data_IF_007947833026
#
_entry.id   IF_007947833026
#
_cell.length_a   1.000
_cell.length_b   1.000
_cell.length_c   1.000
_cell.angle_alpha   90.00
_cell.angle_beta   90.00
_cell.angle_gamma   90.00
#
_symmetry.space_group_name_H-M   'P 1'
#
loop_
_entity.id
_entity.type
_entity.pdbx_description
1 polymer ?
#
# COMPACT_ATOMS: atom_id res chain seq x y z
N UNK A 1 -19.71 15.08 13.57
CA UNK A 1 -21.26 14.27 13.51
C UNK A 1 -21.10 13.24 14.75
N UNK A 2 -22.25 13.44 15.28
CA UNK A 2 -21.78 12.38 16.28
C UNK A 2 -22.94 10.89 15.85
N UNK A 3 -22.22 9.75 15.72
CA UNK A 3 -23.16 8.51 15.54
C UNK A 3 -23.36 7.89 17.51
N UNK A 4 -24.59 7.87 17.32
CA UNK A 4 -24.64 7.26 18.45
C UNK A 4 -25.14 5.65 18.18
N UNK A 5 -23.76 4.96 18.00
CA UNK A 5 -23.79 3.34 18.24
C UNK A 5 -24.90 2.78 19.33
N UNK A 6 -24.96 2.90 20.43
CA UNK A 6 -25.40 2.80 21.63
C UNK A 6 -27.19 2.15 21.11
N UNK A 7 -27.85 3.06 20.20
CA UNK A 7 -28.82 3.07 20.39
C UNK A 7 -29.18 2.61 18.53
N UNK A 8 -28.15 2.62 17.76
CA UNK A 8 -28.23 1.71 16.47
C UNK A 8 -29.07 0.54 16.64
N UNK A 9 -29.97 0.69 15.81
CA UNK A 9 -31.24 -0.45 15.85
C UNK A 9 -30.84 -1.50 15.29
N UNK A 10 -29.36 -1.42 14.69
CA UNK A 10 -29.08 -3.13 14.05
C UNK A 10 -27.62 -3.62 14.60
N UNK A 11 -27.45 -2.75 16.41
CA UNK A 11 -26.29 -3.07 16.81
C UNK A 11 -26.13 -4.60 17.35
N UNK A 12 -25.17 -5.07 16.82
CA UNK A 12 -24.96 -6.41 16.96
C UNK A 12 -25.40 -7.78 15.88
N UNK A 13 -26.31 -7.28 14.94
CA UNK A 13 -26.99 -7.88 13.93
C UNK A 13 -26.77 -7.40 12.46
N UNK A 14 -26.69 -6.33 12.79
CA UNK A 14 -26.20 -5.99 11.00
C UNK A 14 -25.10 -4.85 11.32
N UNK A 15 -24.13 -5.21 11.81
CA UNK A 15 -22.95 -3.99 12.08
C UNK A 15 -21.84 -4.75 10.65
N UNK A 16 -21.69 -6.31 10.40
CA UNK A 16 -21.36 -6.73 9.30
C UNK A 16 -21.44 -5.66 7.81
N UNK A 17 -20.73 -5.18 7.11
CA UNK A 17 -20.25 -4.21 6.14
C UNK A 17 -21.46 -2.66 6.67
N UNK A 18 -21.20 -2.52 7.61
CA UNK A 18 -21.81 -0.93 7.91
C UNK A 18 -20.68 -0.27 7.50
N UNK A 19 -20.66 0.71 7.39
CA UNK A 19 -19.75 2.12 7.09
C UNK A 19 -19.21 2.52 8.55
N UNK A 20 -20.18 2.44 9.68
CA UNK A 20 -19.96 3.55 11.08
C UNK A 20 -19.21 1.79 11.48
N UNK A 21 -19.31 0.85 11.64
CA UNK A 21 -18.63 -0.47 12.06
C UNK A 21 -17.12 -0.63 11.43
N UNK A 22 -16.78 0.39 10.60
CA UNK A 22 -15.50 0.04 10.33
C UNK A 22 -14.25 1.36 10.43
N UNK A 23 -15.30 2.30 10.75
CA UNK A 23 -14.39 3.38 11.83
C UNK A 23 -14.07 2.77 12.88
N UNK A 24 -15.10 2.09 13.75
CA UNK A 24 -14.53 1.45 15.36
C UNK A 24 -13.42 0.18 15.12
N UNK A 25 -13.62 -0.60 14.20
CA UNK A 25 -12.90 -2.08 13.59
C UNK A 25 -12.44 -1.57 12.31
N UNK A 26 -11.18 -0.94 11.59
CA UNK A 26 -10.86 -0.87 10.79
C UNK A 26 -10.38 -2.42 10.25
N UNK A 27 -11.02 -2.81 8.79
CA UNK A 27 -10.44 -3.71 8.23
C UNK A 27 -8.70 -3.93 8.13
N UNK A 28 -8.32 -5.27 8.95
CA UNK A 28 -7.25 -5.86 9.28
C UNK A 28 -6.10 -5.15 8.20
N UNK A 29 -6.88 -5.15 7.23
CA UNK A 29 -5.75 -4.94 5.54
C UNK A 29 -5.42 -3.25 5.97
N UNK A 30 -6.32 -2.32 6.23
CA UNK A 30 -6.25 -0.68 6.99
C UNK A 30 -5.40 -1.09 7.51
N UNK A 31 -5.02 -1.67 8.83
CA UNK A 31 -4.06 -1.61 9.34
C UNK A 31 -2.50 -2.17 9.28
N UNK A 32 -2.66 -2.72 8.41
CA UNK A 32 -1.05 -3.24 7.52
C UNK A 32 -0.81 -1.52 7.11
N UNK A 33 -1.63 -1.01 6.36
CA UNK A 33 -0.81 0.38 5.46
C UNK A 33 -0.10 1.28 6.43
N UNK A 34 1.00 1.48 5.34
CA UNK A 34 1.90 2.29 5.70
C UNK A 34 1.74 3.70 5.88
N UNK A 35 2.03 4.78 6.30
CA UNK A 35 1.76 6.38 5.82
C UNK A 35 2.03 6.57 4.20
N UNK A 36 2.58 6.25 3.21
CA UNK A 36 2.74 6.44 1.89
C UNK A 36 1.92 5.82 1.34
N UNK A 37 1.84 4.36 1.49
CA UNK A 37 0.05 4.28 0.88
C UNK A 37 -1.01 4.66 1.44
N UNK A 38 -1.12 5.01 2.75
CA UNK A 38 -2.48 5.82 3.07
C UNK A 38 -2.42 7.07 2.09
N UNK A 39 -1.43 7.95 1.74
CA UNK A 39 -1.08 9.18 0.57
C UNK A 39 -1.69 9.00 -0.52
N UNK A 40 -1.15 7.90 -0.76
CA UNK A 40 -1.29 7.18 -2.41
C UNK A 40 -2.51 7.30 -2.65
N UNK A 41 -3.32 6.16 -1.71
CA UNK A 41 -4.79 6.04 -1.86
C UNK A 41 -5.72 7.29 -1.76
N UNK A 42 -5.56 8.27 -0.89
CA UNK A 42 -6.02 9.32 -0.65
C UNK A 42 -5.95 10.56 -2.40
N UNK A 43 -4.89 10.01 -2.67
CA UNK A 43 -4.85 11.19 -3.62
C UNK A 43 -5.16 10.53 -5.40
N UNK A 44 -4.91 8.97 -5.23
CA UNK A 44 -6.02 8.38 -6.52
C UNK A 44 -7.28 8.54 -6.42
N UNK A 45 -7.91 8.43 -5.23
CA UNK A 45 -9.31 8.56 -4.71
C UNK A 45 -9.68 10.12 -5.13
N UNK A 46 -9.09 11.24 -4.83
CA UNK A 46 -9.51 12.07 -4.92
C UNK A 46 -9.06 12.92 -6.31
N UNK A 47 -8.47 11.94 -7.34
CA UNK A 47 -8.20 12.37 -8.33
C UNK A 47 -9.70 11.72 -9.35
N UNK A 48 -10.59 10.93 -8.42
CA UNK A 48 -11.33 10.18 -9.18
C UNK A 48 -11.27 8.27 -9.79
N UNK A 49 -9.99 8.23 -9.18
CA UNK A 49 -10.09 6.54 -9.60
C UNK A 49 -10.55 6.08 -8.52
N UNK A 50 -10.60 5.02 -8.95
CA UNK A 50 -11.11 3.47 -7.90
C UNK A 50 -9.99 2.61 -7.61
N UNK A 51 -9.75 2.38 -6.92
CA UNK A 51 -8.02 2.23 -5.64
C UNK A 51 -8.80 0.52 -5.07
N UNK A 52 -8.04 -0.69 -5.90
CA UNK A 52 -7.66 -1.94 -5.57
C UNK A 52 -6.22 -1.99 -4.57
N UNK A 53 -6.58 -2.45 -3.31
CA UNK A 53 -5.60 -3.09 -2.29
C UNK A 53 -5.19 -4.50 -2.81
N UNK A 54 -4.12 -4.86 -3.38
CA UNK A 54 -3.01 -5.99 -4.10
C UNK A 54 -2.53 -6.41 -2.16
N UNK A 55 -2.90 -7.77 -2.19
CA UNK A 55 -2.11 -8.56 -0.81
C UNK A 55 -0.59 -8.77 -1.98
N UNK A 56 0.00 -8.70 -0.74
CA UNK A 56 1.83 -8.11 -0.64
C UNK A 56 1.78 -9.69 -1.58
N UNK A 57 3.17 -9.25 -2.48
CA UNK A 57 3.45 -10.52 -3.20
C UNK A 57 4.27 -11.59 -1.49
N UNK A 58 4.36 -12.78 -1.06
CA UNK A 58 4.64 -13.81 -0.53
C UNK A 58 6.41 -13.27 -1.08
N UNK A 59 7.35 -12.66 0.17
CA UNK A 59 8.27 -12.30 -0.37
C UNK A 59 9.14 -13.62 -0.24
N UNK A 60 8.85 -14.18 -1.42
CA UNK A 60 10.21 -15.07 -2.00
C UNK A 60 11.61 -14.75 -1.86
N UNK A 61 12.56 -15.42 -0.73
CA UNK A 61 13.66 -14.85 -0.84
C UNK A 61 14.01 -13.69 -1.88
N UNK A 62 14.81 -12.51 -1.34
CA UNK A 62 15.40 -11.36 -2.46
C UNK A 62 15.83 -11.64 -3.65
N UNK A 63 15.28 -11.46 -5.10
CA UNK A 63 15.53 -11.80 -6.04
C UNK A 63 16.65 -10.70 -6.00
N UNK A 64 18.28 -10.99 -6.42
CA UNK A 64 19.42 -10.68 -6.18
C UNK A 64 19.00 -8.93 -7.43
N UNK A 65 18.78 -8.03 -6.83
CA UNK A 65 18.83 -6.72 -7.73
C UNK A 65 20.24 -7.02 -8.86
N UNK A 66 19.39 -7.49 -9.96
CA UNK A 66 20.33 -7.31 -11.57
C UNK A 66 20.62 -5.79 -11.57
N UNK A 67 21.49 -4.92 -11.24
CA UNK A 67 21.95 -3.88 -11.11
C UNK A 67 22.68 -4.03 -12.69
N UNK A 68 22.35 -2.36 -13.39
CA UNK A 68 23.31 -2.45 -15.09
C UNK A 68 24.48 -3.33 -14.69
N UNK A 69 24.85 -4.04 -15.54
CA UNK A 69 26.56 -4.86 -15.44
C UNK A 69 27.04 -3.99 -15.61
N UNK A 70 28.48 -4.11 -14.24
CA UNK A 70 29.62 -2.57 -14.51
C UNK A 70 30.38 -2.62 -15.47
N UNK A 71 29.87 -0.87 -16.02
CA UNK A 71 30.66 -0.34 -16.82
C UNK A 71 32.28 -0.69 -16.36
N UNK A 72 32.89 -1.64 -17.97
CA UNK A 72 34.19 -1.88 -17.82
C UNK A 72 34.97 -0.70 -18.22
N UNK A 73 35.62 -0.16 -17.42
CA UNK A 73 36.67 1.18 -17.97
C UNK A 73 37.45 0.48 -19.01
N UNK A 74 37.28 0.35 -20.19
CA UNK A 74 38.69 0.23 -21.46
C UNK A 74 39.76 1.59 -20.95
N UNK A 75 40.83 0.31 -20.49
CA UNK A 75 41.93 1.80 -20.89
C UNK A 75 42.49 1.66 -21.90
N UNK A 76 42.32 2.44 -22.60
CA UNK A 76 42.80 2.96 -23.93
C UNK A 76 44.42 2.80 -23.85
N UNK A 77 44.91 1.99 -24.51
CA UNK A 77 46.02 1.95 -24.57
C UNK A 77 46.89 2.61 -25.58
N UNK A 78 46.85 3.54 -25.64
CA UNK A 78 47.46 4.63 -26.23
C UNK A 78 49.11 4.80 -26.04
N UNK A 79 50.43 4.39 -27.31
CA UNK A 79 51.55 4.08 -27.33
C UNK A 79 51.86 5.61 -27.15
N UNK A 80 53.08 5.24 -26.68
CA UNK A 80 53.91 7.16 -26.48
C UNK A 80 55.88 5.94 -26.59
N UNK A 81 56.09 5.54 -27.86
CA UNK A 81 57.58 5.87 -27.89
C UNK A 81 58.14 5.80 -29.67
#
# INVERSE_FOLDING_TARGET
>A
MLVDCTKCPRRGTGCDGCLVAALYEPPPEVELLDRDELWAIETLARAGFEVTLLEPPSVSAPVAEQGPPPLRLVRGGGAAA
#
